data_IF_995972201307
#
_entry.id   IF_995972201307
#
_cell.length_a   1.000
_cell.length_b   1.000
_cell.length_c   1.000
_cell.angle_alpha   90.00
_cell.angle_beta   90.00
_cell.angle_gamma   90.00
#
_symmetry.space_group_name_H-M   'P 1'
#
loop_
_entity.id
_entity.type
_entity.pdbx_description
1 polymer ?
#
# COMPACT_ATOMS: atom_id res chain seq x y z
N UNK A 1 -3.45 17.18 -6.89
CA UNK A 1 -2.55 16.67 -7.79
C UNK A 1 -2.61 18.61 -8.41
N UNK A 2 -1.52 19.48 -7.70
CA UNK A 2 -1.50 20.71 -8.44
C UNK A 2 -1.11 20.63 -9.55
N UNK A 3 -1.54 22.06 -10.69
CA UNK A 3 -1.40 21.97 -11.78
C UNK A 3 -1.09 23.33 -12.15
N UNK A 4 0.47 23.25 -13.00
CA UNK A 4 0.95 24.17 -13.60
C UNK A 4 0.41 25.70 -13.21
N UNK A 5 1.50 26.53 -12.62
CA UNK A 5 0.70 27.74 -12.41
C UNK A 5 0.18 28.87 -14.14
N UNK A 6 -0.69 29.59 -13.48
CA UNK A 6 -1.56 29.60 -14.98
C UNK A 6 -2.15 29.03 -16.07
N UNK A 7 -1.64 27.23 -15.36
CA UNK A 7 -3.32 26.73 -16.30
C UNK A 7 -4.77 26.87 -15.77
N UNK A 8 -5.38 26.68 -16.99
CA UNK A 8 -6.76 27.12 -16.77
C UNK A 8 -7.50 25.53 -15.29
N UNK A 9 -8.58 26.37 -14.93
CA UNK A 9 -9.05 25.34 -14.15
C UNK A 9 -10.27 24.01 -14.67
N UNK A 10 -9.60 22.91 -14.70
CA UNK A 10 -9.44 21.29 -14.99
C UNK A 10 -10.66 20.65 -14.53
N UNK A 11 -11.23 20.07 -15.25
CA UNK A 11 -12.59 19.16 -13.85
C UNK A 11 -12.67 18.29 -14.98
N UNK A 12 -13.39 16.74 -14.26
CA UNK A 12 -13.44 15.80 -14.08
C UNK A 12 -14.81 15.27 -13.84
N UNK A 13 -16.21 14.73 -14.66
CA UNK A 13 -17.30 14.66 -14.48
C UNK A 13 -17.47 13.02 -14.80
N UNK A 14 -17.95 12.06 -14.42
CA UNK A 14 -18.89 11.15 -14.57
C UNK A 14 -20.19 10.98 -14.76
N UNK A 15 -21.05 10.23 -15.44
CA UNK A 15 -21.82 10.16 -15.77
C UNK A 15 -22.95 11.35 -15.17
N UNK A 16 -22.82 12.98 -15.88
CA UNK A 16 -23.38 13.59 -15.04
C UNK A 16 -24.84 14.06 -15.22
N UNK A 17 -25.66 14.49 -14.59
CA UNK A 17 -27.31 14.34 -14.92
C UNK A 17 -27.54 15.50 -16.38
N UNK A 18 -26.69 16.70 -15.90
CA UNK A 18 -26.34 17.78 -17.52
C UNK A 18 -25.52 17.19 -17.92
N UNK A 19 -25.31 17.27 -19.16
CA UNK A 19 -23.75 17.03 -19.66
C UNK A 19 -23.12 18.59 -19.46
N UNK A 20 -21.60 18.71 -19.94
CA UNK A 20 -20.85 20.05 -19.90
C UNK A 20 -21.61 21.09 -21.13
N UNK A 21 -20.93 22.12 -21.26
CA UNK A 21 -21.15 23.12 -21.83
C UNK A 21 -20.00 21.87 -23.17
N UNK A 22 -20.39 22.21 -24.77
CA UNK A 22 -19.94 21.37 -25.74
C UNK A 22 -18.52 22.03 -25.66
N UNK A 23 -18.37 23.46 -25.74
CA UNK A 23 -17.30 24.55 -26.26
C UNK A 23 -16.55 24.55 -25.08
N UNK A 24 -17.16 24.19 -23.43
CA UNK A 24 -16.26 23.54 -22.39
C UNK A 24 -15.58 22.37 -21.78
N UNK A 25 -16.15 21.28 -23.42
CA UNK A 25 -16.00 19.93 -23.24
C UNK A 25 -14.65 19.56 -24.07
N UNK A 26 -13.30 19.42 -23.00
CA UNK A 26 -12.17 18.69 -23.61
C UNK A 26 -12.11 17.40 -24.06
N UNK A 27 -13.03 16.22 -23.50
CA UNK A 27 -12.53 15.37 -24.42
C UNK A 27 -13.47 14.52 -23.25
N UNK A 28 -14.33 13.96 -24.49
CA UNK A 28 -15.41 13.01 -23.78
C UNK A 28 -14.74 11.52 -23.72
N UNK A 29 -15.03 10.48 -22.87
CA UNK A 29 -14.62 9.19 -23.16
C UNK A 29 -15.45 7.91 -22.66
N UNK A 30 -16.07 7.30 -23.49
CA UNK A 30 -17.05 5.86 -23.03
C UNK A 30 -16.41 4.99 -22.66
N UNK A 31 -16.49 4.48 -21.38
CA UNK A 31 -15.77 3.36 -21.04
C UNK A 31 -16.68 2.34 -20.38
N UNK A 32 -16.39 1.21 -20.39
CA UNK A 32 -17.14 0.19 -19.20
C UNK A 32 -16.69 0.31 -18.69
N UNK A 33 -17.34 -0.44 -17.84
CA UNK A 33 -17.00 -1.12 -15.98
C UNK A 33 -17.10 -2.37 -16.31
N UNK A 34 -16.45 -3.12 -15.79
CA UNK A 34 -17.00 -4.63 -15.48
C UNK A 34 -17.80 -4.78 -13.78
N UNK A 35 -19.09 -5.40 -14.46
CA UNK A 35 -19.66 -5.55 -13.12
C UNK A 35 -19.56 -7.12 -12.66
N UNK A 36 -19.15 -6.52 -11.31
CA UNK A 36 -18.79 -8.18 -10.30
C UNK A 36 -19.91 -8.64 -9.44
N UNK A 37 -20.63 -10.08 -9.89
CA UNK A 37 -21.60 -10.80 -9.35
C UNK A 37 -21.18 -12.30 -8.61
N UNK A 38 -21.82 -12.82 -7.83
CA UNK A 38 -21.42 -14.48 -7.31
C UNK A 38 -20.56 -15.11 -8.66
N UNK A 39 -21.29 -15.30 -9.60
CA UNK A 39 -21.13 -15.42 -10.56
C UNK A 39 -19.62 -15.28 -11.24
N UNK A 40 -18.75 -14.17 -11.45
CA UNK A 40 -18.01 -13.18 -11.85
C UNK A 40 -17.07 -13.97 -10.20
N UNK A 41 -17.10 -13.62 -9.37
CA UNK A 41 -16.58 -14.43 -7.77
C UNK A 41 -15.90 -15.84 -8.00
N UNK A 42 -17.31 -16.46 -8.61
CA UNK A 42 -17.30 -18.55 -9.07
C UNK A 42 -16.04 -18.62 -10.13
N UNK A 43 -16.15 -18.01 -11.23
CA UNK A 43 -15.37 -17.79 -12.53
C UNK A 43 -13.97 -17.56 -11.88
N UNK A 44 -13.85 -16.05 -11.18
CA UNK A 44 -12.48 -15.79 -10.77
C UNK A 44 -11.31 -16.50 -9.80
N UNK A 45 -12.22 -17.60 -9.20
CA UNK A 45 -11.56 -18.76 -8.42
C UNK A 45 -11.37 -19.79 -9.57
N UNK A 46 -11.44 -19.79 -10.55
CA UNK A 46 -11.30 -21.02 -12.06
C UNK A 46 -10.29 -20.47 -12.47
N UNK A 47 -9.81 -19.37 -12.28
CA UNK A 47 -9.09 -18.63 -13.20
C UNK A 47 -7.93 -19.12 -13.74
N UNK A 48 -6.95 -19.63 -12.38
CA UNK A 48 -5.34 -20.66 -12.51
C UNK A 48 -5.80 -21.57 -13.17
N UNK A 49 -6.80 -22.14 -13.38
CA UNK A 49 -7.14 -23.66 -14.14
C UNK A 49 -6.87 -23.28 -15.57
N UNK A 50 -7.12 -21.98 -15.71
CA UNK A 50 -7.10 -21.71 -17.15
C UNK A 50 -5.92 -21.39 -18.11
N UNK A 51 -4.78 -21.10 -16.99
CA UNK A 51 -3.96 -20.40 -17.23
C UNK A 51 -3.06 -21.53 -17.93
N UNK A 52 -2.07 -21.05 -19.21
CA UNK A 52 -1.29 -22.02 -20.23
C UNK A 52 -1.89 -22.87 -21.05
N UNK A 53 -3.49 -22.96 -20.52
CA UNK A 53 -4.27 -23.89 -21.55
C UNK A 53 -4.41 -23.45 -22.87
N UNK A 54 -3.90 -23.95 -23.72
CA UNK A 54 -3.48 -23.75 -25.45
C UNK A 54 -2.51 -22.83 -25.41
N UNK A 55 -1.55 -22.57 -24.95
CA UNK A 55 -0.33 -21.62 -25.21
C UNK A 55 -1.00 -20.02 -24.17
N UNK A 56 -2.61 -20.27 -24.06
CA UNK A 56 -3.39 -18.64 -23.74
C UNK A 56 -3.12 -18.70 -21.98
N UNK A 57 -2.47 -17.22 -21.70
CA UNK A 57 -2.31 -16.63 -20.53
C UNK A 57 -3.57 -15.79 -20.59
N UNK A 58 -4.13 -15.48 -19.12
CA UNK A 58 -5.58 -14.11 -19.04
C UNK A 58 -4.85 -13.82 -17.88
N UNK A 59 -4.89 -12.22 -17.84
CA UNK A 59 -4.91 -11.13 -16.95
C UNK A 59 -5.82 -9.21 -17.41
N UNK A 60 -6.13 -9.11 -16.18
CA UNK A 60 -6.28 -7.97 -16.25
C UNK A 60 -7.49 -7.87 -14.94
N UNK A 61 -7.91 -6.35 -14.60
CA UNK A 61 -8.48 -6.01 -13.31
C UNK A 61 -9.75 -6.75 -12.94
N UNK A 62 -10.00 -7.50 -13.98
CA UNK A 62 -11.38 -8.26 -13.50
C UNK A 62 -10.78 -9.62 -13.13
N UNK A 63 -9.91 -10.06 -13.13
CA UNK A 63 -9.41 -10.81 -12.58
C UNK A 63 -9.03 -10.79 -10.88
N UNK A 64 -9.63 -9.89 -10.39
CA UNK A 64 -9.89 -9.08 -8.59
C UNK A 64 -10.65 -8.32 -8.41
N UNK A 65 -10.80 -7.51 -8.12
CA UNK A 65 -11.96 -6.57 -7.47
C UNK A 65 -11.82 -4.81 -8.69
N UNK A 66 -11.13 -5.40 -9.75
CA UNK A 66 -11.51 -4.29 -10.91
C UNK A 66 -10.41 -2.83 -10.81
N UNK A 67 -9.70 -3.07 -9.34
CA UNK A 67 -8.62 -2.36 -9.43
C UNK A 67 -7.21 -2.31 -10.36
N UNK A 68 -6.28 -1.45 -10.41
CA UNK A 68 -5.67 -1.21 -11.04
C UNK A 68 -4.41 -2.20 -10.88
N UNK A 69 -4.63 -2.21 -9.07
CA UNK A 69 -4.02 -3.06 -8.72
C UNK A 69 -3.82 -4.90 -8.96
N UNK A 70 -5.24 -5.05 -9.11
CA UNK A 70 -5.41 -6.37 -9.46
C UNK A 70 -4.89 -6.41 -10.91
N UNK A 71 -4.98 -5.86 -11.85
CA UNK A 71 -4.55 -5.74 -12.96
C UNK A 71 -2.88 -6.07 -12.93
N UNK A 72 -2.34 -5.21 -12.47
CA UNK A 72 -1.09 -5.48 -12.29
C UNK A 72 -0.62 -6.91 -11.72
N UNK A 73 -1.24 -7.49 -10.63
CA UNK A 73 -1.16 -8.64 -9.77
C UNK A 73 -1.27 -9.64 -10.88
N UNK A 74 -2.32 -9.42 -11.42
CA UNK A 74 -2.95 -11.00 -12.37
C UNK A 74 -2.22 -10.77 -13.88
N UNK A 75 -1.09 -9.93 -14.20
CA UNK A 75 -0.42 -9.77 -14.73
C UNK A 75 1.20 -10.35 -14.47
N UNK A 76 1.58 -10.09 -13.61
CA UNK A 76 2.75 -11.24 -12.45
C UNK A 76 1.98 -12.32 -12.38
N UNK A 77 1.58 -12.55 -11.99
CA UNK A 77 0.61 -13.71 -12.14
C UNK A 77 0.32 -14.79 -13.15
N UNK A 78 0.20 -14.60 -14.39
CA UNK A 78 0.35 -15.01 -15.77
C UNK A 78 1.58 -15.28 -15.96
N UNK A 79 2.54 -13.97 -16.08
CA UNK A 79 3.92 -13.88 -16.25
C UNK A 79 4.75 -15.52 -15.29
N UNK A 80 4.29 -15.46 -14.43
CA UNK A 80 4.61 -16.60 -13.51
C UNK A 80 4.26 -17.32 -14.03
N UNK A 81 3.19 -17.85 -14.39
CA UNK A 81 2.85 -19.22 -14.62
C UNK A 81 3.46 -19.33 -16.24
N UNK A 82 3.69 -18.66 -17.01
CA UNK A 82 4.50 -18.45 -18.43
C UNK A 82 6.00 -18.93 -18.04
N UNK A 83 6.17 -19.45 -16.98
CA UNK A 83 7.82 -19.70 -16.75
C UNK A 83 9.06 -18.70 -16.90
N UNK A 84 7.91 -17.24 -16.84
CA UNK A 84 9.05 -15.96 -17.03
C UNK A 84 9.37 -15.49 -15.56
N UNK A 85 10.49 -14.54 -15.54
CA UNK A 85 10.46 -13.93 -14.29
C UNK A 85 10.36 -12.18 -14.37
N UNK A 86 9.97 -11.81 -13.15
CA UNK A 86 9.89 -10.02 -13.43
C UNK A 86 11.18 -9.55 -12.40
N UNK A 87 11.27 -8.54 -12.96
CA UNK A 87 12.91 -8.06 -12.67
C UNK A 87 12.80 -7.60 -11.42
N UNK A 88 12.05 -7.92 -10.13
CA UNK A 88 11.36 -7.44 -8.93
C UNK A 88 10.74 -8.52 -8.43
N UNK A 89 10.77 -8.68 -7.36
CA UNK A 89 10.09 -9.58 -5.93
C UNK A 89 8.71 -8.93 -5.96
N UNK A 90 7.48 -9.50 -6.12
CA UNK A 90 6.48 -8.93 -5.50
C UNK A 90 6.58 -8.78 -4.14
N UNK A 91 6.01 -7.74 -3.58
CA UNK A 91 5.75 -8.06 -2.08
C UNK A 91 4.35 -8.95 -1.34
N UNK A 92 4.74 -9.80 -0.54
CA UNK A 92 3.36 -10.09 -0.02
C UNK A 92 2.30 -9.23 0.82
N UNK A 93 1.40 -9.19 -0.20
CA UNK A 93 0.14 -8.17 0.64
C UNK A 93 -0.77 -9.24 1.41
N UNK A 94 0.00 -10.09 1.99
CA UNK A 94 -0.60 -10.86 2.87
C UNK A 94 -0.91 -9.78 4.52
N UNK A 95 -1.95 -9.99 5.09
CA UNK A 95 -2.29 -8.76 6.24
C UNK A 95 -1.96 -10.03 7.35
N UNK A 96 -2.23 -11.46 6.77
CA UNK A 96 -1.81 -12.56 8.16
C UNK A 96 -0.78 -12.37 8.60
N UNK A 97 -0.94 -12.29 10.13
CA UNK A 97 0.33 -12.67 11.03
C UNK A 97 0.26 -14.45 11.24
N UNK A 98 1.28 -14.75 11.41
CA UNK A 98 1.41 -16.13 12.34
C UNK A 98 1.42 -15.74 13.77
N UNK A 99 0.47 -17.20 13.94
CA UNK A 99 0.53 -17.00 16.03
C UNK A 99 1.73 -16.88 16.51
N UNK A 100 2.75 -16.96 15.92
CA UNK A 100 4.09 -16.59 16.62
C UNK A 100 4.66 -15.19 16.37
N UNK A 101 4.00 -14.67 15.41
CA UNK A 101 4.27 -13.23 14.74
C UNK A 101 3.60 -12.20 15.43
N UNK A 102 2.18 -12.73 15.92
CA UNK A 102 1.26 -12.02 16.92
C UNK A 102 1.85 -12.05 18.25
N UNK A 103 2.45 -13.23 18.72
CA UNK A 103 3.28 -13.53 20.08
C UNK A 103 4.27 -12.28 20.25
N UNK A 104 5.30 -12.39 19.02
CA UNK A 104 6.14 -11.51 19.01
C UNK A 104 6.07 -9.68 19.15
N UNK A 105 4.56 -9.48 18.17
CA UNK A 105 4.22 -7.97 18.39
C UNK A 105 3.82 -7.76 20.01
N UNK A 106 3.45 -8.61 20.97
CA UNK A 106 3.00 -8.13 21.80
C UNK A 106 3.67 -8.56 22.78
N UNK A 107 5.18 -8.82 22.53
CA UNK A 107 6.21 -8.78 23.74
C UNK A 107 6.96 -7.33 22.74
N UNK A 108 7.17 -6.70 21.65
CA UNK A 108 7.29 -5.84 21.08
C UNK A 108 6.70 -4.65 21.65
N UNK A 109 5.46 -4.97 22.08
CA UNK A 109 4.75 -4.22 22.11
C UNK A 109 4.83 -3.37 23.82
N UNK A 110 4.78 -4.42 24.81
CA UNK A 110 5.25 -4.47 26.01
C UNK A 110 6.97 -3.87 26.26
N UNK A 111 7.89 -4.40 25.76
CA UNK A 111 9.08 -3.50 25.73
C UNK A 111 9.23 -1.88 25.01
N UNK A 112 8.61 -2.03 23.98
CA UNK A 112 8.05 -0.44 23.64
C UNK A 112 7.50 0.62 24.08
N UNK A 113 6.68 -0.11 25.05
CA UNK A 113 5.93 0.78 26.10
C UNK A 113 6.68 1.17 27.15
N UNK A 114 7.75 0.38 27.64
CA UNK A 114 8.50 0.64 28.61
C UNK A 114 9.26 1.38 28.27
N UNK A 115 10.26 1.21 27.07
CA UNK A 115 11.69 1.64 26.67
C UNK A 115 11.42 3.35 26.05
N UNK A 116 10.10 3.65 25.39
CA UNK A 116 9.73 4.73 24.53
C UNK A 116 9.32 5.95 25.93
N UNK A 117 10.41 6.34 26.28
CA UNK A 117 9.62 7.39 27.41
C UNK A 117 9.52 9.15 26.72
N UNK A 118 9.92 9.04 25.41
CA UNK A 118 10.30 10.51 25.26
C UNK A 118 10.19 10.75 23.60
N UNK A 119 9.74 11.49 22.86
CA UNK A 119 8.83 11.48 21.59
C UNK A 119 7.93 10.26 21.09
N UNK A 120 7.63 10.12 19.97
CA UNK A 120 6.49 9.44 19.67
C UNK A 120 7.21 9.00 18.45
N UNK A 121 6.73 7.28 18.43
CA UNK A 121 7.17 6.35 17.61
C UNK A 121 5.97 5.77 17.10
N UNK A 122 5.23 5.85 16.18
CA UNK A 122 4.56 5.14 15.23
C UNK A 122 4.86 3.89 14.77
N UNK A 123 4.15 2.80 14.60
CA UNK A 123 4.54 1.50 14.06
C UNK A 123 3.04 0.67 13.15
N UNK A 124 3.54 1.01 11.93
CA UNK A 124 1.99 0.36 11.05
C UNK A 124 2.96 -1.07 10.40
N UNK A 125 2.59 -2.14 11.28
CA UNK A 125 2.48 -3.49 10.90
C UNK A 125 1.85 -3.43 9.41
N UNK A 126 1.87 -4.88 8.76
CA UNK A 126 1.91 -5.14 7.31
C UNK A 126 0.41 -6.11 7.39
N UNK A 127 -0.42 -5.56 8.24
CA UNK A 127 -2.36 -5.46 8.40
C UNK A 127 -2.85 -4.43 8.39
N UNK A 128 -1.99 -3.83 8.46
CA UNK A 128 -2.43 -2.37 8.78
C UNK A 128 -2.94 -1.88 10.39
N UNK A 129 -2.69 -2.70 10.91
CA UNK A 129 -2.73 -2.09 12.27
C UNK A 129 -1.88 -1.04 12.71
N UNK A 130 -2.33 -0.18 13.68
CA UNK A 130 -0.88 0.94 14.10
C UNK A 130 -0.43 0.81 15.79
N UNK A 131 0.42 0.97 15.88
CA UNK A 131 0.79 0.98 17.34
C UNK A 131 1.56 1.71 17.41
N UNK A 132 1.68 3.09 18.41
CA UNK A 132 1.73 4.28 19.17
C UNK A 132 2.62 4.14 20.45
N UNK A 133 3.54 4.32 19.87
CA UNK A 133 4.78 4.80 21.87
C UNK A 133 5.03 6.14 21.87
N UNK A 134 4.45 6.85 23.43
CA UNK A 134 5.28 8.24 23.59
C UNK A 134 4.34 9.13 23.43
N UNK A 135 4.65 10.32 23.68
CA UNK A 135 3.77 11.29 23.58
C UNK A 135 4.07 12.31 21.82
N UNK A 136 2.77 12.47 20.86
CA UNK A 136 3.30 13.01 20.05
C UNK A 136 3.57 14.73 20.43
N UNK A 137 3.31 15.11 21.37
CA UNK A 137 3.43 16.51 21.60
C UNK A 137 4.75 16.67 22.28
N UNK A 138 5.49 16.02 22.48
CA UNK A 138 7.05 15.96 23.23
C UNK A 138 7.86 17.24 22.43
N UNK A 139 7.98 17.70 22.98
CA UNK A 139 9.31 18.97 22.19
C UNK A 139 10.51 18.37 21.66
N UNK A 140 10.81 18.84 20.57
CA UNK A 140 12.01 18.50 20.44
C UNK A 140 13.54 19.51 21.16
N UNK A 141 14.43 18.94 21.41
CA UNK A 141 15.63 20.40 21.67
C UNK A 141 16.49 20.55 20.60
N UNK A 142 15.98 22.04 21.12
CA UNK A 142 17.03 23.01 19.91
C UNK A 142 18.02 22.60 20.06
N UNK A 143 18.93 22.32 18.28
CA UNK A 143 20.83 22.41 18.77
C UNK A 143 21.08 23.74 19.13
N UNK A 144 22.18 23.69 19.93
CA UNK A 144 22.51 24.95 19.88
C UNK A 144 24.01 25.45 19.45
N UNK A 145 23.93 26.95 18.79
CA UNK A 145 25.38 27.33 18.22
C UNK A 145 25.31 26.96 16.76
N UNK A 146 25.98 27.04 16.14
CA UNK A 146 25.60 27.66 14.09
C UNK A 146 24.66 26.90 13.77
N UNK A 147 23.84 25.67 14.13
CA UNK A 147 22.83 24.95 13.24
C UNK A 147 21.46 25.52 14.20
N UNK A 148 21.13 26.50 14.61
CA UNK A 148 19.98 27.05 15.12
C UNK A 148 19.05 27.04 14.22
N UNK A 149 19.55 27.58 13.36
CA UNK A 149 18.46 27.86 12.03
C UNK A 149 17.77 26.81 11.27
N UNK A 150 18.15 25.43 11.91
CA UNK A 150 17.52 24.23 11.19
C UNK A 150 16.20 23.96 11.60
N UNK A 151 16.43 24.72 12.98
CA UNK A 151 15.00 24.00 13.39
C UNK A 151 15.04 23.37 14.47
N UNK A 152 13.97 22.69 15.02
CA UNK A 152 13.43 21.61 16.00
C UNK A 152 12.53 20.58 15.10
N UNK A 153 12.84 19.43 14.68
CA UNK A 153 12.26 18.42 14.07
C UNK A 153 11.61 17.67 15.09
N UNK A 154 10.27 17.45 15.02
CA UNK A 154 9.65 17.13 15.99
C UNK A 154 10.09 15.43 16.26
N UNK A 155 10.09 15.19 17.63
CA UNK A 155 10.70 13.89 18.13
C UNK A 155 10.14 12.76 17.76
N UNK A 156 9.54 12.43 16.44
CA UNK A 156 8.70 11.46 16.33
C UNK A 156 9.41 10.93 15.24
N UNK A 157 9.11 9.48 14.55
CA UNK A 157 9.04 8.31 13.94
C UNK A 157 8.51 7.67 13.54
N UNK A 158 7.90 6.95 11.64
CA UNK A 158 7.26 6.07 11.79
C UNK A 158 7.48 5.19 11.03
N UNK A 159 8.07 3.87 11.77
CA UNK A 159 8.01 3.01 11.05
C UNK A 159 7.17 2.13 10.60
N UNK A 160 7.55 2.00 9.08
CA UNK A 160 6.11 1.06 8.49
C UNK A 160 6.81 -0.67 8.46
N UNK A 161 6.65 -1.66 8.79
CA UNK A 161 6.59 -2.79 9.14
C UNK A 161 6.04 -3.72 7.39
N UNK A 162 7.30 -3.71 6.45
CA UNK A 162 6.64 -4.42 5.31
C UNK A 162 6.56 -6.42 5.20
N UNK A 163 8.03 -6.58 6.55
CA UNK A 163 8.01 -8.36 6.75
C UNK A 163 8.11 -8.17 8.38
N UNK A 164 6.96 -9.34 8.88
CA UNK A 164 7.27 -9.42 10.16
C UNK A 164 8.04 -10.55 10.40
N UNK A 165 9.07 -11.46 9.81
CA UNK A 165 9.93 -12.32 9.91
C UNK A 165 11.24 -10.83 9.68
N UNK A 166 11.59 -10.34 8.85
CA UNK A 166 12.73 -9.27 8.90
C UNK A 166 12.44 -8.22 10.38
N UNK A 167 11.32 -7.91 10.72
CA UNK A 167 11.31 -6.76 11.75
C UNK A 167 11.61 -7.43 13.15
N UNK A 168 11.36 -8.78 13.12
CA UNK A 168 11.54 -9.94 14.28
C UNK A 168 13.06 -9.72 14.13
N UNK A 169 13.78 -10.07 13.05
CA UNK A 169 15.26 -10.39 13.08
C UNK A 169 15.70 -9.00 13.43
N UNK A 170 15.55 -7.57 13.23
CA UNK A 170 16.06 -6.79 13.12
C UNK A 170 15.85 -6.34 14.86
N UNK A 171 14.50 -6.44 15.67
CA UNK A 171 13.61 -6.34 16.59
C UNK A 171 15.32 -7.20 17.86
N UNK A 172 15.63 -8.65 17.69
CA UNK A 172 15.97 -9.30 17.77
C UNK A 172 17.64 -9.02 17.83
N UNK A 173 18.47 -8.55 16.74
CA UNK A 173 19.64 -8.73 16.48
C UNK A 173 19.87 -9.70 16.28
N UNK A 174 18.72 -10.79 15.65
CA UNK A 174 18.73 -11.98 15.05
C UNK A 174 19.84 -11.93 13.74
N UNK A 175 21.22 -11.16 13.59
CA UNK A 175 21.90 -11.60 12.35
C UNK A 175 22.32 -13.18 11.27
N UNK A 176 21.50 -13.60 10.94
CA UNK A 176 21.22 -14.70 10.14
C UNK A 176 20.74 -14.40 8.86
#
# INVERSE_FOLDING_TARGET
QPLPAGAPDMFVTLNPPQPPAADKTIRRLNLAHPVFSFKSWEAQARLPELQGHRACFYAGAWAGYGFHEDGIKSAVEAVGAMGAAIPWVPRSCSPKVSLAQRWFVGLFDAAARAAIRRGHLRVILPTGYELSYGDPATPAHAPEGPNQWRGCPPLRATLRVFSMDLFRKLVLRHDT
#
